data_IF_892350927427
#
_entry.id   IF_892350927427
#
_cell.length_a   1.000
_cell.length_b   1.000
_cell.length_c   1.000
_cell.angle_alpha   90.00
_cell.angle_beta   90.00
_cell.angle_gamma   90.00
#
_symmetry.space_group_name_H-M   'P 1'
#
loop_
_entity.id
_entity.type
_entity.pdbx_description
1 polymer ?
#
# COMPACT_ATOMS: atom_id res chain seq x y z
N UNK A 1 -10.52 19.81 -2.24
CA UNK A 1 -9.80 18.82 -0.80
C UNK A 1 -10.01 19.51 0.19
N UNK A 2 -8.22 19.55 0.48
CA UNK A 2 -7.15 19.91 1.72
C UNK A 2 -8.20 21.29 2.09
N UNK A 3 -8.65 22.18 1.48
CA UNK A 3 -9.65 23.17 2.49
C UNK A 3 -10.86 22.25 2.70
N UNK A 4 -11.54 21.47 2.63
CA UNK A 4 -12.78 21.20 2.73
C UNK A 4 -11.96 20.71 4.38
N UNK A 5 -10.90 19.39 4.54
CA UNK A 5 -10.61 19.18 5.83
C UNK A 5 -9.77 20.30 6.66
N UNK A 6 -9.15 21.31 6.56
CA UNK A 6 -8.55 22.27 7.19
C UNK A 6 -10.29 23.33 7.98
N UNK A 7 -11.42 23.29 7.16
CA UNK A 7 -12.86 23.67 7.75
C UNK A 7 -13.22 22.74 8.69
N UNK A 8 -13.40 21.58 8.19
CA UNK A 8 -13.83 20.21 9.03
C UNK A 8 -13.07 20.56 10.30
N UNK A 9 -11.23 20.91 10.46
CA UNK A 9 -10.36 20.55 11.25
C UNK A 9 -10.94 21.55 12.35
N UNK A 10 -10.62 22.86 12.56
CA UNK A 10 -11.28 24.31 12.76
C UNK A 10 -12.82 24.11 13.11
N UNK A 11 -13.95 24.01 12.86
CA UNK A 11 -14.90 23.37 12.95
C UNK A 11 -14.62 22.02 14.65
N UNK A 12 -13.95 21.17 14.18
CA UNK A 12 -13.96 20.37 15.74
C UNK A 12 -13.36 20.83 16.71
N UNK A 13 -12.17 21.82 16.06
CA UNK A 13 -11.37 22.78 17.47
C UNK A 13 -12.30 23.64 18.16
N UNK A 14 -13.26 24.26 18.06
CA UNK A 14 -14.61 25.31 18.44
C UNK A 14 -15.02 24.99 19.79
N UNK A 15 -15.21 23.42 20.28
CA UNK A 15 -15.61 22.73 21.30
C UNK A 15 -14.21 22.32 22.34
N UNK A 16 -13.69 23.33 21.94
CA UNK A 16 -12.18 22.03 22.73
C UNK A 16 -11.24 23.30 23.47
N UNK A 17 -10.48 22.82 24.04
CA UNK A 17 -9.47 24.10 24.73
C UNK A 17 -8.41 24.54 23.68
N UNK A 18 -8.42 23.78 22.44
CA UNK A 18 -7.74 24.28 20.98
C UNK A 18 -8.85 25.27 20.42
N UNK A 19 -9.51 26.29 20.08
CA UNK A 19 -10.09 26.95 20.04
C UNK A 19 -9.07 28.29 19.54
N UNK A 20 -8.58 28.47 20.60
CA UNK A 20 -7.63 29.66 20.30
C UNK A 20 -6.42 29.22 19.08
N UNK A 21 -6.22 28.33 19.06
CA UNK A 21 -5.00 27.78 18.17
C UNK A 21 -5.86 27.43 16.51
N UNK A 22 -7.11 27.57 16.58
CA UNK A 22 -7.36 26.53 15.36
C UNK A 22 -7.08 27.65 13.70
N UNK A 23 -6.88 28.96 13.86
CA UNK A 23 -6.22 29.55 12.84
C UNK A 23 -4.86 29.44 12.37
N UNK A 24 -4.14 28.50 12.91
CA UNK A 24 -2.88 27.99 12.93
C UNK A 24 -3.13 26.76 12.43
N UNK A 25 -4.53 26.26 11.83
CA UNK A 25 -4.48 24.84 11.36
C UNK A 25 -4.25 25.34 9.52
N UNK A 26 -3.53 24.66 9.12
CA UNK A 26 -2.65 24.92 7.54
C UNK A 26 -1.48 26.22 7.67
N UNK A 27 -1.25 26.59 8.66
CA UNK A 27 -0.39 27.19 8.94
C UNK A 27 0.75 27.49 7.64
N UNK A 28 1.36 28.14 6.57
CA UNK A 28 2.45 28.44 6.17
C UNK A 28 2.67 27.23 5.17
N UNK A 29 1.43 25.94 5.18
CA UNK A 29 1.91 25.21 4.30
C UNK A 29 0.74 25.77 2.75
N UNK A 30 1.22 24.68 1.76
CA UNK A 30 0.47 24.62 0.69
C UNK A 30 -0.36 22.99 0.80
N UNK A 31 -1.46 23.06 -0.46
CA UNK A 31 -2.07 21.63 -0.26
C UNK A 31 -1.23 20.90 -0.56
N UNK A 32 0.15 20.91 -1.14
CA UNK A 32 1.00 19.52 -1.67
C UNK A 32 2.17 19.25 -0.21
N UNK A 33 1.85 20.31 0.15
CA UNK A 33 2.60 19.61 1.89
C UNK A 33 1.70 18.63 2.54
N UNK A 34 0.31 18.49 2.55
CA UNK A 34 -1.06 17.79 2.94
C UNK A 34 -1.00 16.45 2.23
N UNK A 35 -1.15 16.95 0.83
CA UNK A 35 -1.24 15.57 -0.23
C UNK A 35 -0.25 14.91 -0.01
N UNK A 36 1.32 15.30 -0.42
CA UNK A 36 2.24 14.41 -0.70
C UNK A 36 2.60 13.21 1.41
N UNK A 37 2.35 14.16 1.91
CA UNK A 37 2.56 12.80 3.16
C UNK A 37 1.43 12.28 3.20
N UNK A 38 0.32 12.83 2.80
CA UNK A 38 -1.23 11.80 2.95
C UNK A 38 -1.25 10.53 2.47
N UNK A 39 -0.24 10.54 1.31
CA UNK A 39 0.21 9.47 0.14
C UNK A 39 1.27 8.89 0.12
N UNK A 40 2.05 9.36 0.35
CA UNK A 40 3.30 8.87 1.32
C UNK A 40 2.89 7.96 2.34
N UNK A 41 2.39 8.21 3.26
CA UNK A 41 1.71 7.78 4.60
C UNK A 41 1.23 6.16 4.24
N UNK A 42 -0.05 6.79 3.22
CA UNK A 42 -0.99 5.61 2.27
C UNK A 42 -0.35 4.42 1.63
N UNK A 43 0.66 5.33 0.94
CA UNK A 43 1.43 4.07 0.48
C UNK A 43 2.82 3.32 0.98
N UNK A 44 3.50 3.37 2.00
CA UNK A 44 4.04 2.82 3.64
C UNK A 44 2.86 1.84 3.70
N UNK A 45 1.69 2.66 4.43
CA UNK A 45 1.01 1.38 4.94
C UNK A 45 0.80 0.64 4.13
N UNK A 46 -0.09 0.58 3.03
CA UNK A 46 -0.58 -0.22 1.93
C UNK A 46 0.23 -1.49 1.26
N UNK A 47 1.51 -1.07 1.24
CA UNK A 47 2.67 -1.63 0.54
C UNK A 47 2.78 -2.39 1.93
N UNK A 48 3.33 -1.78 2.80
CA UNK A 48 4.19 -2.88 3.98
C UNK A 48 3.12 -3.63 4.72
N UNK A 49 1.96 -3.25 4.54
CA UNK A 49 0.64 -4.01 6.16
C UNK A 49 -0.18 -5.29 5.13
N UNK A 50 -0.41 -4.82 3.76
CA UNK A 50 -1.10 -5.65 2.66
C UNK A 50 -0.66 -5.80 1.79
N UNK A 51 -0.13 -5.48 1.06
CA UNK A 51 0.24 -5.70 -0.55
C UNK A 51 1.89 -6.76 -0.44
N UNK A 52 2.59 -6.36 0.80
CA UNK A 52 3.59 -7.26 0.77
C UNK A 52 3.72 -8.71 1.60
N UNK A 53 2.50 -8.37 2.24
CA UNK A 53 2.06 -9.81 3.64
C UNK A 53 1.15 -10.54 2.49
N UNK A 54 0.90 -10.10 0.97
CA UNK A 54 -0.08 -11.15 0.33
C UNK A 54 0.86 -11.99 -0.88
N UNK A 55 1.95 -10.89 -1.13
CA UNK A 55 2.75 -11.48 -2.12
C UNK A 55 3.77 -12.28 -1.46
N UNK A 56 4.37 -12.22 -0.17
CA UNK A 56 4.82 -13.21 0.25
C UNK A 56 3.88 -15.01 1.05
N UNK A 57 2.65 -14.66 1.36
CA UNK A 57 2.14 -15.72 1.21
C UNK A 57 1.80 -16.25 -0.14
N UNK A 58 1.89 -15.73 -1.45
CA UNK A 58 1.79 -16.10 -2.90
C UNK A 58 3.25 -17.06 -3.06
N UNK A 59 4.47 -16.54 -2.81
CA UNK A 59 5.44 -17.17 -2.70
C UNK A 59 5.52 -18.02 -2.03
N UNK A 60 5.11 -18.00 -0.46
CA UNK A 60 5.25 -19.65 0.30
C UNK A 60 4.38 -20.72 -0.29
N UNK A 61 3.09 -20.09 -0.85
CA UNK A 61 2.34 -20.65 -1.81
C UNK A 61 3.11 -22.01 -3.29
N UNK A 62 3.71 -20.65 -3.87
CA UNK A 62 4.56 -21.33 -4.99
C UNK A 62 6.23 -22.17 -4.31
N UNK A 63 6.48 -22.08 -3.39
CA UNK A 63 7.59 -22.95 -2.92
C UNK A 63 6.89 -24.14 -2.44
N UNK A 64 5.71 -23.98 -2.07
CA UNK A 64 5.13 -25.68 -1.40
C UNK A 64 4.78 -26.28 -2.53
N UNK A 65 4.18 -25.73 -3.49
CA UNK A 65 4.22 -26.61 -5.12
C UNK A 65 5.50 -27.05 -5.59
N UNK A 66 6.68 -26.56 -5.59
CA UNK A 66 7.97 -26.79 -5.82
C UNK A 66 8.76 -27.92 -5.23
N UNK A 67 8.83 -27.84 -3.61
CA UNK A 67 9.27 -29.04 -2.52
C UNK A 67 8.37 -30.43 -3.04
N UNK A 68 6.95 -30.23 -3.24
CA UNK A 68 5.72 -31.18 -3.32
C UNK A 68 6.30 -32.13 -5.01
N UNK A 69 6.71 -30.82 -6.05
CA UNK A 69 6.88 -31.90 -7.09
C UNK A 69 8.09 -31.25 -8.06
N UNK A 70 9.20 -30.72 -7.58
CA UNK A 70 10.29 -31.05 -8.31
C UNK A 70 10.85 -31.99 -8.52
N UNK A 71 10.63 -33.32 -8.13
CA UNK A 71 11.22 -34.77 -8.94
C UNK A 71 9.90 -35.65 -9.47
N UNK A 72 8.92 -34.51 -9.80
CA UNK A 72 8.12 -35.27 -11.13
C UNK A 72 8.19 -35.06 -12.27
N UNK A 73 8.85 -35.30 -13.08
CA UNK A 73 9.19 -35.45 -14.58
C UNK A 73 8.29 -34.70 -15.67
N UNK A 74 8.55 -34.02 -16.28
CA UNK A 74 7.11 -33.43 -17.00
C UNK A 74 7.36 -32.80 -18.17
N UNK A 75 6.90 -33.48 -19.40
CA UNK A 75 7.00 -33.37 -20.45
C UNK A 75 6.81 -31.76 -20.88
N UNK A 76 8.38 -30.91 -21.26
CA UNK A 76 8.09 -29.46 -21.65
C UNK A 76 7.69 -29.64 -23.01
N UNK A 77 7.22 -28.07 -23.23
CA UNK A 77 7.10 -27.46 -24.70
C UNK A 77 7.59 -26.37 -24.98
N UNK A 78 8.39 -26.34 -26.01
CA UNK A 78 8.81 -25.10 -26.57
C UNK A 78 8.09 -24.95 -27.67
N UNK A 79 7.33 -23.36 -27.88
CA UNK A 79 6.83 -23.39 -29.27
C UNK A 79 5.52 -23.80 -29.51
N UNK A 80 4.86 -24.42 -28.71
CA UNK A 80 4.17 -25.64 -28.36
C UNK A 80 4.20 -27.02 -28.73
N UNK A 81 5.49 -27.34 -28.93
CA UNK A 81 5.99 -28.98 -29.27
C UNK A 81 6.63 -29.24 -28.40
N UNK A 82 6.78 -30.62 -28.18
CA UNK A 82 7.03 -31.29 -27.38
C UNK A 82 9.18 -30.93 -27.49
N UNK A 83 9.49 -31.39 -26.13
CA UNK A 83 10.66 -31.02 -25.73
C UNK A 83 11.45 -31.78 -24.55
N UNK A 84 12.62 -31.67 -24.41
CA UNK A 84 12.92 -32.69 -23.17
C UNK A 84 12.57 -32.22 -22.42
N UNK A 85 12.15 -33.27 -21.03
CA UNK A 85 11.83 -33.00 -19.35
C UNK A 85 12.60 -32.31 -18.91
N UNK A 86 11.30 -31.34 -18.42
CA UNK A 86 11.74 -30.08 -16.76
C UNK A 86 11.73 -31.11 -15.55
#
# INVERSE_FOLDING_TARGET
DVKAVEYYLKQAMQETSLRSLQQFVHFACTSEDINNLAHALMLKKGVGEVWLKTARDTIEAIDGLVRRYQTVPMLAHTHGQPASPT
#
